data_IF_434182832101
#
_entry.id   IF_434182832101
#
_cell.length_a   1.000
_cell.length_b   1.000
_cell.length_c   1.000
_cell.angle_alpha   90.00
_cell.angle_beta   90.00
_cell.angle_gamma   90.00
#
_symmetry.space_group_name_H-M   'P 1'
#
loop_
_entity.id
_entity.type
_entity.pdbx_description
1 polymer ?
#
# COMPACT_ATOMS: atom_id res chain seq x y z
N UNK A 1 -12.33 9.65 18.91
CA UNK A 1 -12.13 8.07 19.15
C UNK A 1 -10.97 7.76 18.55
N UNK A 2 -9.48 7.18 19.28
CA UNK A 2 -8.84 6.40 18.76
C UNK A 2 -8.94 5.55 17.97
N UNK A 3 -8.51 5.20 16.44
CA UNK A 3 -8.43 3.94 15.81
C UNK A 3 -7.38 3.27 16.61
N UNK A 4 -7.08 2.12 17.02
CA UNK A 4 -6.47 1.45 17.47
C UNK A 4 -5.88 0.65 16.42
N UNK A 5 -4.89 1.28 15.86
CA UNK A 5 -4.25 -0.03 14.76
C UNK A 5 -3.71 -1.26 15.51
N UNK A 6 -4.50 -2.24 15.31
CA UNK A 6 -4.13 -3.48 16.08
C UNK A 6 -4.06 -4.80 14.65
N UNK A 7 -3.88 -4.46 13.17
CA UNK A 7 -4.21 -5.23 12.50
C UNK A 7 -2.21 -5.27 12.12
N UNK A 8 -1.36 -6.76 12.57
CA UNK A 8 -0.21 -7.11 11.82
C UNK A 8 -0.35 -7.37 10.42
N UNK A 9 0.50 -6.66 9.14
CA UNK A 9 0.24 -7.20 7.82
C UNK A 9 0.42 -7.96 8.12
N UNK A 10 -0.28 -9.19 7.20
CA UNK A 10 -0.26 -10.44 7.33
C UNK A 10 1.08 -11.30 6.62
N UNK A 11 1.09 -10.99 5.37
CA UNK A 11 2.37 -11.21 4.78
C UNK A 11 3.83 -10.90 5.14
N UNK A 12 3.67 -9.59 5.72
CA UNK A 12 4.88 -9.06 6.70
C UNK A 12 4.98 -10.08 7.59
N UNK A 13 3.79 -10.43 8.71
CA UNK A 13 4.05 -11.38 9.51
C UNK A 13 4.18 -12.70 9.29
N UNK A 14 4.04 -13.12 8.37
CA UNK A 14 4.32 -14.54 7.92
C UNK A 14 5.68 -14.69 7.66
N UNK A 15 6.37 -13.47 6.59
CA UNK A 15 7.75 -13.03 6.00
C UNK A 15 8.51 -13.16 7.72
N UNK A 16 8.25 -12.32 8.50
CA UNK A 16 8.69 -12.00 9.57
C UNK A 16 9.47 -13.27 10.44
N UNK A 17 8.20 -14.16 10.61
CA UNK A 17 7.83 -14.98 11.57
C UNK A 17 9.34 -16.26 10.85
N UNK A 18 9.02 -16.59 9.57
CA UNK A 18 10.23 -17.35 8.65
C UNK A 18 11.33 -16.96 8.75
N UNK A 19 11.90 -15.58 8.80
CA UNK A 19 12.78 -14.85 9.38
C UNK A 19 13.65 -15.80 10.63
N UNK A 20 12.37 -15.14 11.77
CA UNK A 20 12.92 -15.59 12.86
C UNK A 20 13.12 -17.41 13.13
N UNK A 21 12.10 -18.02 12.64
CA UNK A 21 12.86 -19.23 12.33
C UNK A 21 14.07 -19.47 11.87
N UNK A 22 14.50 -19.17 11.17
CA UNK A 22 15.86 -18.95 10.30
C UNK A 22 15.45 -19.79 8.72
N UNK A 23 14.08 -19.61 8.60
CA UNK A 23 13.68 -20.35 7.28
C UNK A 23 14.10 -19.79 5.84
N UNK A 24 14.25 -18.38 6.54
CA UNK A 24 14.76 -17.19 5.29
C UNK A 24 15.84 -16.88 5.47
N UNK A 25 16.66 -16.42 4.94
CA UNK A 25 18.14 -15.59 5.23
C UNK A 25 18.02 -14.42 4.96
N UNK A 26 18.40 -13.34 5.84
CA UNK A 26 17.97 -11.85 5.63
C UNK A 26 19.78 -11.19 5.28
N UNK A 27 19.64 -10.03 4.83
CA UNK A 27 20.72 -8.98 4.67
C UNK A 27 20.65 -8.14 5.12
N UNK A 28 21.60 -7.62 6.07
CA UNK A 28 21.32 -6.16 7.15
C UNK A 28 20.13 -5.06 6.61
N UNK A 29 20.42 -4.82 4.80
CA UNK A 29 19.40 -3.94 4.80
C UNK A 29 17.70 -4.35 4.38
N UNK A 30 17.37 -5.86 4.61
CA UNK A 30 16.10 -6.15 4.99
C UNK A 30 15.97 -6.16 6.62
N UNK A 31 17.05 -6.42 7.51
CA UNK A 31 16.78 -6.71 8.89
C UNK A 31 16.23 -5.06 8.95
N UNK A 32 17.35 -3.82 8.28
CA UNK A 32 16.83 -2.66 9.02
C UNK A 32 15.21 -2.16 8.25
N UNK A 33 14.43 -2.72 7.14
CA UNK A 33 13.53 -2.78 6.50
C UNK A 33 12.23 -3.21 7.45
N UNK A 34 12.95 -4.48 7.88
CA UNK A 34 11.32 -5.05 9.10
C UNK A 34 11.28 -4.39 10.44
N UNK A 35 12.78 -3.39 11.04
CA UNK A 35 12.92 -3.25 12.13
C UNK A 35 11.95 -1.79 11.72
N UNK A 36 11.74 -1.29 10.44
CA UNK A 36 11.02 0.32 9.80
C UNK A 36 9.71 -0.52 10.10
N UNK A 37 9.43 -1.24 9.23
CA UNK A 37 8.27 -1.88 9.37
C UNK A 37 7.89 -1.83 11.17
N UNK A 38 7.47 -2.74 12.44
CA UNK A 38 8.05 -3.00 12.92
C UNK A 38 7.54 -1.80 13.54
N UNK A 39 8.37 -0.33 13.60
CA UNK A 39 8.18 0.78 14.06
C UNK A 39 6.78 1.28 13.70
N UNK A 40 6.59 1.43 12.75
CA UNK A 40 5.17 1.80 11.89
C UNK A 40 3.90 0.57 12.54
N UNK A 41 4.00 -0.39 13.21
CA UNK A 41 2.95 -1.31 13.63
C UNK A 41 3.00 -0.48 14.92
N UNK A 42 4.15 -0.15 15.56
CA UNK A 42 3.65 0.45 16.84
C UNK A 42 3.65 1.66 17.37
N UNK A 43 3.84 2.69 16.16
CA UNK A 43 3.17 3.51 16.20
C UNK A 43 1.89 4.41 15.59
N UNK A 44 1.51 4.99 16.69
CA UNK A 44 -0.52 5.21 16.87
C UNK A 44 -0.59 6.27 15.43
N UNK A 45 0.41 7.11 15.09
CA UNK A 45 -0.01 7.75 13.57
C UNK A 45 -0.37 7.33 12.51
N UNK A 46 0.46 6.09 12.37
CA UNK A 46 0.32 5.03 11.29
C UNK A 46 -0.95 4.56 11.05
N UNK A 47 -1.59 4.30 10.54
CA UNK A 47 -2.49 3.31 10.35
C UNK A 47 -2.49 2.28 9.02
N UNK A 48 -2.58 0.81 9.71
CA UNK A 48 -2.83 -0.15 8.19
C UNK A 48 -4.20 -0.33 7.85
N UNK A 49 -4.27 -0.53 6.60
CA UNK A 49 -5.55 -0.38 5.80
C UNK A 49 -5.44 -2.17 5.10
N UNK A 50 -5.64 -3.01 5.84
CA UNK A 50 -5.54 -4.63 4.96
C UNK A 50 -7.19 -4.54 4.03
N UNK A 51 -8.00 -3.93 3.75
CA UNK A 51 -8.93 -3.95 3.09
C UNK A 51 -8.22 -3.10 1.45
N UNK A 52 -7.58 -2.12 1.70
CA UNK A 52 -7.02 -1.70 0.56
C UNK A 52 -5.75 -2.62 -0.47
N UNK A 53 -5.02 -3.03 0.56
CA UNK A 53 -4.15 -4.68 0.03
C UNK A 53 -4.95 -5.69 -0.41
N UNK A 54 -6.07 -6.07 0.37
CA UNK A 54 -6.76 -7.25 -0.57
C UNK A 54 -7.57 -6.88 -1.87
N UNK A 55 -7.96 -5.20 -2.30
CA UNK A 55 -8.38 -4.74 -2.91
C UNK A 55 -7.37 -5.17 -4.04
N UNK A 56 -6.12 -4.43 -3.92
CA UNK A 56 -5.50 -4.52 -5.08
C UNK A 56 -4.81 -5.82 -5.30
N UNK A 57 -4.64 -7.12 -4.60
CA UNK A 57 -4.60 -8.47 -5.03
C UNK A 57 -5.59 -9.12 -5.16
N UNK A 58 -7.19 -8.60 -5.40
CA UNK A 58 -8.47 -9.15 -5.58
C UNK A 58 -8.55 -9.01 -6.94
N UNK A 59 -7.84 -7.47 -7.60
CA UNK A 59 -8.33 -6.72 -8.68
C UNK A 59 -7.29 -7.48 -9.44
N UNK A 60 -5.66 -7.92 -8.92
CA UNK A 60 -4.80 -8.37 -9.93
C UNK A 60 -5.54 -9.80 -10.31
N UNK A 61 -5.43 -10.66 -9.29
CA UNK A 61 -6.48 -12.75 -9.54
C UNK A 61 -7.60 -12.32 -10.30
N UNK A 62 -8.40 -11.62 -10.25
CA UNK A 62 -9.32 -11.31 -10.63
C UNK A 62 -9.86 -10.70 -12.26
N UNK A 63 -9.19 -9.62 -12.11
CA UNK A 63 -9.44 -8.56 -13.65
C UNK A 63 -7.87 -8.63 -14.46
N UNK A 64 -7.34 -9.38 -14.35
CA UNK A 64 -6.38 -9.71 -14.69
C UNK A 64 -5.74 -10.23 -15.26
N UNK A 65 -5.58 -11.21 -16.85
CA UNK A 65 -4.74 -12.53 -17.23
C UNK A 65 -3.65 -12.38 -17.74
N UNK A 66 -2.61 -13.32 -17.41
CA UNK A 66 -1.18 -13.76 -18.23
C UNK A 66 -1.54 -13.32 -19.95
N UNK A 67 -0.28 -12.68 -20.45
CA UNK A 67 -0.64 -12.48 -22.24
C UNK A 67 -0.98 -14.29 -23.10
N UNK A 68 -0.69 -15.14 -21.99
CA UNK A 68 -0.92 -16.47 -22.45
C UNK A 68 -2.33 -16.75 -22.40
N UNK A 69 -3.37 -15.94 -21.50
CA UNK A 69 -4.82 -16.27 -21.42
C UNK A 69 -4.77 -16.81 -20.22
N UNK A 70 -3.43 -17.16 -18.89
CA UNK A 70 -4.12 -18.12 -17.68
C UNK A 70 -3.90 -16.74 -16.88
N UNK A 71 -4.74 -17.29 -15.24
CA UNK A 71 -4.98 -16.51 -14.85
C UNK A 71 -3.71 -16.22 -13.60
N UNK A 72 -3.32 -14.54 -13.46
CA UNK A 72 -2.90 -14.00 -12.88
C UNK A 72 -2.67 -14.60 -11.32
N UNK A 73 -1.83 -15.42 -10.78
CA UNK A 73 -1.46 -15.53 -9.03
C UNK A 73 -0.15 -14.77 -8.85
N UNK A 74 -0.16 -13.48 -7.67
CA UNK A 74 0.73 -12.88 -7.44
C UNK A 74 1.34 -13.93 -6.61
N UNK A 75 2.48 -13.67 -6.30
CA UNK A 75 3.61 -14.35 -5.24
C UNK A 75 3.35 -14.09 -3.95
N UNK A 76 4.20 -14.52 -2.73
CA UNK A 76 3.95 -14.08 -1.69
C UNK A 76 4.89 -12.61 -1.22
N UNK A 77 6.17 -12.80 -2.38
CA UNK A 77 6.49 -11.29 -2.15
C UNK A 77 6.01 -10.02 -2.72
N UNK A 78 5.17 -10.42 -3.73
CA UNK A 78 4.45 -9.24 -4.66
C UNK A 78 3.34 -8.61 -3.48
N UNK A 79 2.80 -9.84 -2.83
CA UNK A 79 1.68 -9.36 -1.86
C UNK A 79 2.53 -8.64 -0.84
N UNK A 80 3.61 -9.32 -0.12
CA UNK A 80 4.31 -8.68 0.78
C UNK A 80 4.74 -6.95 0.33
N UNK A 81 4.60 -6.87 -0.95
CA UNK A 81 5.35 -5.25 -1.55
C UNK A 81 4.12 -4.47 -1.65
N UNK A 82 2.70 -5.31 -1.93
CA UNK A 82 1.45 -4.60 -1.62
C UNK A 82 1.11 -4.03 -0.39
N UNK A 83 1.18 -4.90 0.75
CA UNK A 83 1.10 -4.60 1.65
C UNK A 83 1.93 -3.08 1.79
N UNK A 84 3.34 -2.92 1.14
CA UNK A 84 3.62 -2.10 1.91
C UNK A 84 3.47 -0.70 0.95
N UNK A 85 3.16 -0.58 -0.13
CA UNK A 85 2.21 0.25 -1.14
C UNK A 85 1.08 0.76 -0.64
N UNK A 86 0.20 -0.19 -0.16
CA UNK A 86 -1.59 -0.12 -0.70
C UNK A 86 -1.61 -0.10 1.24
N UNK A 87 -1.19 -0.52 2.19
CA UNK A 87 -1.19 -0.81 3.73
C UNK A 87 -1.23 0.32 4.60
N UNK A 88 -0.35 0.82 4.05
CA UNK A 88 -0.05 2.11 5.37
C UNK A 88 -0.42 3.59 4.55
N UNK A 89 -0.99 3.73 5.91
CA UNK A 89 -1.40 5.38 6.02
C UNK A 89 -1.24 6.12 6.97
N UNK A 90 -1.21 7.47 6.66
CA UNK A 90 -1.45 8.60 8.07
C UNK A 90 -2.63 9.45 7.60
N UNK A 91 -3.21 10.45 8.78
CA UNK A 91 -3.80 11.78 8.41
C UNK A 91 -3.52 13.02 8.84
N UNK A 92 -3.71 14.13 7.91
CA UNK A 92 -3.68 15.38 7.82
C UNK A 92 -4.47 16.09 8.00
N UNK A 93 -4.18 17.43 8.70
CA UNK A 93 -5.23 18.28 8.69
C UNK A 93 -4.88 19.02 8.05
N UNK A 94 -5.75 19.37 6.82
CA UNK A 94 -5.93 20.86 5.98
C UNK A 94 -7.27 21.27 6.11
N UNK A 95 -6.83 22.52 6.21
CA UNK A 95 -8.16 23.58 5.71
C UNK A 95 -8.03 23.71 4.61
N UNK A 96 -9.55 23.48 4.21
CA UNK A 96 -10.51 23.49 2.89
C UNK A 96 -11.36 24.86 2.95
N UNK A 97 -11.70 25.35 2.05
CA UNK A 97 -12.61 26.16 1.65
C UNK A 97 -13.77 25.81 0.85
N UNK A 98 -14.75 25.72 1.55
CA UNK A 98 -16.20 25.20 1.86
C UNK A 98 -17.09 26.35 0.92
N UNK A 99 -17.52 26.45 -0.06
CA UNK A 99 -18.47 27.51 -0.55
C UNK A 99 -19.54 26.89 -0.03
N UNK A 100 -20.01 28.39 0.56
CA UNK A 100 -21.58 28.47 1.09
C UNK A 100 -22.77 27.86 0.31
N UNK A 101 -23.65 27.52 0.36
CA UNK A 101 -24.61 26.95 -0.34
C UNK A 101 -25.56 27.94 -1.12
N UNK A 102 -25.58 29.18 -0.97
CA UNK A 102 -26.17 29.96 -1.41
C UNK A 102 -25.33 30.88 -2.37
N UNK A 103 -24.27 30.21 -2.30
CA UNK A 103 -23.03 30.80 -3.81
C UNK A 103 -22.63 32.45 -3.31
N UNK A 104 -22.85 32.63 -1.81
CA UNK A 104 -22.37 34.26 -1.78
C UNK A 104 -21.48 33.66 -0.28
N UNK A 105 -19.87 33.82 -0.73
CA UNK A 105 -18.84 33.69 0.42
C UNK A 105 -18.95 31.76 0.29
N UNK A 106 -17.98 32.01 2.06
CA UNK A 106 -17.91 30.56 2.59
C UNK A 106 -16.81 30.53 3.59
N UNK A 107 -16.60 29.21 3.66
CA UNK A 107 -15.45 29.22 5.01
C UNK A 107 -14.49 28.04 5.43
N UNK A 108 -13.49 28.53 5.93
CA UNK A 108 -12.54 27.71 5.86
C UNK A 108 -12.90 26.39 7.06
N UNK A 109 -12.92 25.48 6.29
CA UNK A 109 -13.17 24.09 7.81
C UNK A 109 -12.07 23.17 7.62
N UNK A 110 -11.32 22.84 9.01
CA UNK A 110 -10.26 22.20 8.78
C UNK A 110 -10.64 20.38 8.80
N UNK A 111 -10.34 19.58 7.69
CA UNK A 111 -10.67 18.13 7.49
C UNK A 111 -9.29 17.38 7.93
N UNK A 112 -9.50 16.25 8.39
CA UNK A 112 -8.67 15.29 8.15
C UNK A 112 -8.54 14.62 7.11
N UNK A 113 -7.70 14.30 6.63
CA UNK A 113 -7.14 13.60 4.50
C UNK A 113 -6.76 12.84 4.92
N UNK A 114 -6.91 11.37 4.96
CA UNK A 114 -6.04 10.08 5.14
C UNK A 114 -5.06 10.24 3.95
N UNK A 115 -3.72 10.13 3.78
CA UNK A 115 -3.28 9.51 3.24
C UNK A 115 -1.96 8.88 3.26
N UNK A 116 -2.12 8.02 1.95
CA UNK A 116 -1.14 7.05 2.10
C UNK A 116 0.67 7.44 2.30
N UNK A 117 0.99 5.94 2.55
CA UNK A 117 2.49 6.71 3.18
C UNK A 117 3.40 6.37 2.08
N UNK A 118 3.17 5.52 1.40
CA UNK A 118 4.26 5.30 0.38
C UNK A 118 4.01 5.81 -0.95
N UNK A 119 4.42 6.83 -1.65
CA UNK A 119 3.92 7.39 -2.56
C UNK A 119 5.19 7.39 -3.72
N UNK A 120 6.35 6.53 -3.60
CA UNK A 120 7.37 6.19 -4.21
C UNK A 120 7.68 5.15 -4.16
N UNK A 121 7.76 3.88 -5.08
CA UNK A 121 8.98 2.58 -4.51
C UNK A 121 9.81 2.57 -5.56
N UNK A 122 11.07 1.89 -5.17
CA UNK A 122 12.16 1.65 -5.92
C UNK A 122 12.24 -0.39 -5.84
N UNK A 123 11.80 -1.01 -6.66
CA UNK A 123 12.13 -2.28 -7.01
C UNK A 123 13.38 -2.52 -7.73
N UNK A 124 14.46 -2.66 -6.53
CA UNK A 124 15.48 -3.76 -7.38
C UNK A 124 15.32 -4.96 -7.09
N UNK A 125 15.26 -6.04 -8.23
CA UNK A 125 14.93 -7.35 -7.94
C UNK A 125 15.73 -7.95 -9.50
N UNK A 126 16.51 -8.83 -9.34
CA UNK A 126 17.06 -10.09 -10.30
C UNK A 126 16.30 -10.14 -11.40
N UNK A 127 17.32 -9.94 -12.80
CA UNK A 127 16.01 -10.45 -13.73
C UNK A 127 15.66 -11.66 -14.19
N UNK A 128 14.18 -11.43 -14.51
CA UNK A 128 13.58 -12.90 -14.74
C UNK A 128 12.50 -12.66 -13.25
N UNK A 129 12.84 -11.77 -12.63
CA UNK A 129 11.65 -11.87 -11.17
C UNK A 129 10.34 -11.11 -11.42
N UNK A 130 9.66 -11.12 -12.64
CA UNK A 130 8.48 -10.28 -13.24
C UNK A 130 8.29 -8.81 -13.15
N UNK A 131 8.71 -8.04 -12.49
CA UNK A 131 9.01 -6.93 -12.11
C UNK A 131 8.12 -6.38 -13.48
N UNK A 132 8.13 -6.54 -14.65
CA UNK A 132 7.42 -5.79 -15.42
C UNK A 132 5.83 -6.18 -15.19
N UNK A 133 5.71 -7.11 -14.99
CA UNK A 133 4.34 -7.54 -15.04
C UNK A 133 3.79 -6.71 -13.45
N UNK A 134 4.46 -6.80 -12.43
CA UNK A 134 3.82 -6.27 -10.79
C UNK A 134 3.61 -4.86 -11.29
N UNK A 135 4.48 -4.23 -11.94
CA UNK A 135 4.51 -2.80 -12.17
C UNK A 135 3.15 -2.82 -13.38
N UNK A 136 2.97 -3.66 -14.06
CA UNK A 136 1.97 -3.27 -14.69
C UNK A 136 0.30 -3.61 -14.17
N UNK A 137 0.72 -4.33 -13.38
CA UNK A 137 -0.53 -4.72 -11.89
C UNK A 137 -0.42 -3.19 -11.85
N UNK A 138 0.05 -2.82 -11.13
CA UNK A 138 0.16 -1.54 -10.10
C UNK A 138 -0.55 -0.05 -10.83
N UNK A 139 0.00 -0.22 -11.94
CA UNK A 139 -0.51 1.40 -12.74
C UNK A 139 -1.63 0.65 -13.32
N UNK A 140 -1.96 -0.69 -13.38
CA UNK A 140 -3.57 -0.72 -14.46
C UNK A 140 -4.36 -0.32 -12.91
N UNK A 141 -4.02 -1.09 -11.53
CA UNK A 141 -5.38 -0.94 -10.36
C UNK A 141 -4.94 0.75 -10.11
N UNK A 142 -3.97 1.60 -10.43
CA UNK A 142 -3.66 3.34 -10.04
C UNK A 142 -5.30 3.73 -10.79
N UNK A 143 -5.11 3.36 -12.60
CA UNK A 143 -5.33 4.03 -12.98
C UNK A 143 -7.43 3.38 -13.47
N UNK A 144 -7.95 2.32 -13.00
CA UNK A 144 -9.03 1.53 -12.83
C UNK A 144 -9.82 1.72 -11.58
N UNK A 145 -9.10 1.62 -10.65
CA UNK A 145 -10.17 0.83 -9.31
C UNK A 145 -9.48 2.33 -8.14
N UNK A 146 -8.23 2.92 -7.79
CA UNK A 146 -8.11 3.60 -7.00
C UNK A 146 -8.53 5.23 -7.47
N UNK A 147 -9.33 5.45 -7.23
CA UNK A 147 -10.13 7.04 -7.54
C UNK A 147 -9.31 8.25 -6.67
N UNK A 148 -8.58 7.99 -5.41
CA UNK A 148 -7.81 8.85 -4.31
C UNK A 148 -7.36 9.58 -4.58
N UNK A 149 -7.03 9.73 -5.85
CA UNK A 149 -5.70 11.27 -6.10
C UNK A 149 -5.72 11.31 -7.87
N UNK A 150 -5.54 12.22 -8.26
CA UNK A 150 -5.06 12.43 -9.32
C UNK A 150 -3.44 11.91 -9.67
N UNK A 151 -3.86 10.61 -10.84
CA UNK A 151 -2.43 9.63 -10.79
C UNK A 151 -1.53 10.57 -11.63
N UNK A 152 -0.21 10.95 -11.68
CA UNK A 152 0.40 10.89 -12.86
C UNK A 152 1.00 9.52 -13.47
N UNK A 153 1.11 9.12 -14.04
CA UNK A 153 2.00 8.16 -14.44
C UNK A 153 3.09 8.48 -15.23
N UNK A 154 4.67 8.68 -15.18
CA UNK A 154 5.39 9.18 -16.37
C UNK A 154 6.35 7.96 -16.42
#
# INVERSE_FOLDING_TARGET
>A
MALSNTATPKYYGMFRDAVIRGEIPVCETISMEMNRIDALIADPRYWYDDQAVQGFINFCENELTLTDGEDLHLLDSFMLWAEQIFGWYYFVERSIFEPSPDGHGGRYVTKKIKKRLVNKQYLIVARGAAKSMYASCIQNYFLNVDTSTTHQIV
#
